data_IF_283902804162
#
_entry.id   IF_283902804162
#
_cell.length_a   1.000
_cell.length_b   1.000
_cell.length_c   1.000
_cell.angle_alpha   90.00
_cell.angle_beta   90.00
_cell.angle_gamma   90.00
#
_symmetry.space_group_name_H-M   'P 1'
#
loop_
_entity.id
_entity.type
_entity.pdbx_description
1 polymer ?
#
# COMPACT_ATOMS: atom_id res chain seq x y z
N UNK A 1 5.26 -16.73 11.81
CA UNK A 1 6.72 -16.28 11.72
C UNK A 1 6.48 -15.88 10.33
N UNK A 2 7.02 -14.47 10.71
CA UNK A 2 6.98 -13.59 9.57
C UNK A 2 8.27 -13.98 8.46
N UNK A 3 7.59 -14.57 7.01
CA UNK A 3 8.46 -14.54 6.02
C UNK A 3 9.46 -13.85 6.66
N UNK A 4 10.91 -14.31 5.76
CA UNK A 4 11.99 -14.23 6.24
C UNK A 4 12.82 -13.30 4.99
N UNK A 5 13.86 -12.82 5.01
CA UNK A 5 14.34 -11.69 3.88
C UNK A 5 14.67 -12.60 3.18
N UNK A 6 15.29 -13.64 2.97
CA UNK A 6 15.22 -14.62 1.36
C UNK A 6 13.84 -14.49 0.52
N UNK A 7 12.55 -14.79 1.11
CA UNK A 7 11.66 -14.90 0.63
C UNK A 7 11.32 -13.33 0.00
N UNK A 8 11.18 -12.59 0.87
CA UNK A 8 11.11 -11.14 0.05
C UNK A 8 12.34 -10.49 -1.02
N UNK A 9 13.37 -10.87 -0.96
CA UNK A 9 14.39 -10.95 -1.79
C UNK A 9 13.98 -11.69 -2.89
N UNK A 10 13.48 -12.58 -2.80
CA UNK A 10 13.05 -13.34 -4.15
C UNK A 10 12.23 -13.07 -4.70
N UNK A 11 11.17 -12.66 -4.29
CA UNK A 11 9.83 -11.82 -4.27
C UNK A 11 10.01 -10.91 -4.96
N UNK A 12 10.89 -9.52 -4.45
CA UNK A 12 11.25 -8.32 -5.44
C UNK A 12 12.11 -9.11 -6.77
N UNK A 13 12.91 -9.70 -7.43
CA UNK A 13 13.74 -10.27 -7.96
C UNK A 13 12.52 -10.38 -8.84
N UNK A 14 11.36 -10.90 -9.04
CA UNK A 14 10.24 -12.08 -9.67
C UNK A 14 9.13 -10.89 -9.55
N UNK A 15 9.64 -9.43 -8.99
CA UNK A 15 8.20 -9.01 -8.96
C UNK A 15 7.41 -7.94 -10.28
N UNK A 16 8.50 -8.09 -11.63
CA UNK A 16 8.03 -7.83 -13.17
C UNK A 16 7.60 -9.21 -13.37
N UNK A 17 7.31 -9.77 -12.81
CA UNK A 17 6.38 -11.08 -13.55
C UNK A 17 4.90 -10.56 -12.47
N UNK A 18 4.87 -9.90 -12.13
CA UNK A 18 3.37 -10.15 -11.22
C UNK A 18 3.05 -8.53 -11.66
N UNK A 19 3.60 -7.89 -12.48
CA UNK A 19 3.45 -6.14 -12.48
C UNK A 19 2.16 -6.36 -13.19
N UNK A 20 1.09 -5.36 -12.65
CA UNK A 20 -0.31 -5.40 -13.65
C UNK A 20 -0.35 -3.82 -13.89
N UNK A 21 0.08 -3.69 -15.18
CA UNK A 21 -0.08 -2.37 -15.70
C UNK A 21 -0.95 -1.55 -15.32
N UNK A 22 -2.19 -2.03 -15.76
CA UNK A 22 -3.95 -1.32 -15.30
C UNK A 22 -3.61 -1.37 -13.75
N UNK A 23 -3.62 -1.95 -13.00
CA UNK A 23 -3.90 -1.45 -11.60
C UNK A 23 -2.77 -0.02 -11.16
N UNK A 24 -1.38 -0.07 -12.47
CA UNK A 24 -0.70 0.97 -11.87
C UNK A 24 -1.01 2.41 -12.58
N UNK A 25 -1.83 2.26 -13.91
CA UNK A 25 -2.33 3.36 -14.39
C UNK A 25 -3.79 3.80 -13.11
N UNK A 26 -4.29 2.72 -12.77
CA UNK A 26 -5.50 2.73 -12.14
C UNK A 26 -5.27 3.96 -10.66
N UNK A 27 -3.99 3.35 -9.82
CA UNK A 27 -3.51 4.11 -9.10
C UNK A 27 -2.88 5.72 -9.30
N UNK A 28 -2.59 5.71 -10.17
CA UNK A 28 -2.13 6.95 -10.98
C UNK A 28 -3.68 7.82 -11.24
N UNK A 29 -4.60 7.36 -12.02
CA UNK A 29 -5.83 7.69 -12.22
C UNK A 29 -6.46 8.41 -11.17
N UNK A 30 -6.54 7.83 -10.13
CA UNK A 30 -7.03 7.34 -8.80
C UNK A 30 -6.52 8.71 -8.49
N UNK A 31 -5.33 9.10 -8.23
CA UNK A 31 -4.55 10.33 -7.52
C UNK A 31 -4.71 11.64 -8.13
N UNK A 32 -4.55 11.53 -9.69
CA UNK A 32 -4.71 12.94 -10.23
C UNK A 32 -6.20 13.15 -10.17
N UNK A 33 -7.41 11.85 -9.71
CA UNK A 33 -9.14 12.49 -9.66
C UNK A 33 -9.04 13.15 -7.94
N UNK A 34 -8.59 12.73 -7.58
CA UNK A 34 -8.65 13.46 -6.13
C UNK A 34 -8.43 14.09 -5.34
N UNK A 35 -8.41 15.42 -5.02
CA UNK A 35 -8.70 16.48 -5.00
C UNK A 35 -8.04 17.19 -3.80
N UNK A 36 -6.61 17.68 -4.43
CA UNK A 36 -5.89 18.22 -3.63
C UNK A 36 -4.65 17.39 -3.33
N UNK A 37 -4.88 16.18 -4.45
CA UNK A 37 -3.13 15.47 -4.37
C UNK A 37 -2.40 15.90 -5.07
N UNK A 38 -0.80 16.12 -4.07
CA UNK A 38 0.30 16.69 -4.70
C UNK A 38 1.29 15.47 -4.50
N UNK A 39 0.78 14.94 -2.88
CA UNK A 39 2.48 14.35 -2.15
C UNK A 39 1.38 12.37 -2.42
N UNK A 40 2.37 11.63 -2.72
CA UNK A 40 2.04 10.33 -2.99
C UNK A 40 2.88 9.52 -2.10
N UNK A 41 1.80 8.42 -1.05
CA UNK A 41 3.10 7.58 -0.09
C UNK A 41 2.61 5.98 -0.77
N UNK A 42 3.49 5.79 -0.91
CA UNK A 42 3.05 3.72 -0.64
C UNK A 42 3.68 2.93 0.14
N UNK A 43 3.08 2.61 0.90
CA UNK A 43 3.79 1.22 2.14
C UNK A 43 4.13 0.41 1.93
N UNK A 44 5.19 -0.60 1.67
CA UNK A 44 5.25 -1.97 1.10
C UNK A 44 5.40 -2.15 -0.30
N UNK A 45 6.41 -0.46 -0.48
CA UNK A 45 6.57 -0.17 -1.91
C UNK A 45 7.23 -1.49 -3.01
N UNK A 46 8.01 -2.22 -2.08
CA UNK A 46 8.61 -3.32 -3.42
C UNK A 46 9.74 -2.27 -3.49
N UNK A 47 9.66 -3.18 -5.64
CA UNK A 47 10.39 -2.84 -6.05
C UNK A 47 9.69 -1.60 -6.66
N UNK A 48 8.96 -0.71 -6.55
CA UNK A 48 8.38 0.47 -6.85
C UNK A 48 7.61 0.70 -8.12
N UNK A 49 6.84 -0.88 -8.43
CA UNK A 49 6.01 -0.97 -9.51
C UNK A 49 4.61 -0.12 -9.73
N UNK A 50 3.85 0.07 -8.54
CA UNK A 50 2.61 1.03 -8.64
C UNK A 50 2.61 2.37 -8.61
N UNK A 51 4.36 2.82 -8.00
CA UNK A 51 4.33 4.52 -8.33
C UNK A 51 5.20 5.11 -10.06
N UNK A 52 5.38 3.77 -10.65
CA UNK A 52 5.90 3.67 -11.82
C UNK A 52 5.53 4.87 -12.94
N UNK A 53 4.15 4.65 -13.04
CA UNK A 53 3.31 5.47 -13.62
C UNK A 53 2.79 6.97 -13.61
N UNK A 54 3.74 7.40 -12.23
CA UNK A 54 3.31 8.65 -11.86
C UNK A 54 4.15 9.59 -12.49
N UNK A 55 3.64 10.94 -12.66
CA UNK A 55 4.41 12.04 -12.84
C UNK A 55 5.10 12.46 -12.57
N UNK A 56 5.78 13.87 -12.86
CA UNK A 56 6.77 14.46 -11.92
C UNK A 56 6.07 15.69 -11.09
N UNK A 57 4.84 15.86 -11.61
CA UNK A 57 3.52 16.54 -11.00
C UNK A 57 3.83 16.03 -9.31
N UNK A 58 3.40 15.05 -9.40
CA UNK A 58 3.67 14.70 -7.77
C UNK A 58 5.00 14.22 -6.88
N UNK A 59 5.27 14.66 -5.57
CA UNK A 59 5.98 14.96 -4.72
C UNK A 59 5.81 13.00 -4.41
N UNK A 60 6.84 11.72 -4.71
CA UNK A 60 6.44 10.35 -4.54
C UNK A 60 7.51 9.98 -3.76
N UNK A 61 6.85 9.10 -2.66
CA UNK A 61 7.51 8.39 -1.60
C UNK A 61 7.44 6.76 -1.29
N UNK A 62 7.69 6.22 -1.34
CA UNK A 62 7.80 4.86 -1.16
C UNK A 62 8.85 4.54 0.13
N UNK A 63 8.17 3.10 1.20
CA UNK A 63 8.12 3.08 2.67
C UNK A 63 8.41 1.33 1.82
N UNK A 64 9.81 1.06 2.09
CA UNK A 64 9.65 -0.90 2.26
C UNK A 64 11.09 -1.19 3.66
N UNK A 65 10.50 -2.61 4.26
CA UNK A 65 11.53 -3.28 5.19
C UNK A 65 12.24 -3.55 4.13
N UNK A 66 12.20 -3.79 2.61
CA UNK A 66 13.05 -4.67 2.43
C UNK A 66 14.27 -4.09 1.44
N UNK A 67 15.27 -3.85 1.91
CA UNK A 67 16.41 -2.86 1.17
C UNK A 67 16.70 -3.47 -0.08
N UNK A 68 16.86 -4.63 -0.36
CA UNK A 68 17.07 -5.35 -1.69
C UNK A 68 15.89 -4.60 -2.71
N UNK A 69 14.65 -4.82 -2.30
CA UNK A 69 13.61 -4.39 -2.93
C UNK A 69 14.11 -2.42 -3.57
N UNK A 70 14.70 -2.07 -2.16
CA UNK A 70 14.68 -0.72 -2.56
C UNK A 70 15.72 -0.57 -3.73
N UNK A 71 16.71 -0.80 -3.32
CA UNK A 71 17.81 -0.71 -4.37
C UNK A 71 17.75 -0.63 -5.56
N UNK A 72 16.83 -1.88 -6.32
CA UNK A 72 15.76 -2.17 -7.66
C UNK A 72 15.00 -0.99 -7.78
N UNK A 73 14.29 -0.62 -7.05
CA UNK A 73 13.33 0.82 -7.07
C UNK A 73 14.43 1.85 -7.58
N UNK A 74 15.15 2.29 -6.28
CA UNK A 74 15.89 3.34 -6.84
C UNK A 74 16.63 3.24 -8.28
N UNK A 75 17.21 2.40 -8.40
CA UNK A 75 17.78 1.96 -9.80
C UNK A 75 16.68 2.13 -11.11
N UNK A 76 15.80 2.08 -10.93
CA UNK A 76 14.60 2.12 -11.87
C UNK A 76 13.62 3.14 -11.99
N UNK A 77 13.82 3.77 -10.51
CA UNK A 77 12.68 5.32 -10.53
C UNK A 77 13.35 6.33 -9.91
N UNK A 78 14.31 7.20 -10.47
CA UNK A 78 15.01 8.68 -9.87
C UNK A 78 14.39 8.99 -9.26
N UNK A 79 12.82 9.34 -9.67
CA UNK A 79 11.93 10.35 -9.03
C UNK A 79 11.24 10.22 -8.08
N UNK A 80 11.56 9.06 -7.36
CA UNK A 80 10.83 8.73 -6.24
C UNK A 80 11.76 8.48 -5.01
N UNK A 81 10.97 9.16 -3.51
CA UNK A 81 12.31 9.31 -2.88
C UNK A 81 11.65 7.65 -1.56
N UNK A 82 12.71 7.28 -2.23
CA UNK A 82 12.78 5.61 -1.75
C UNK A 82 13.85 5.41 -0.22
N UNK A 83 12.86 5.19 0.91
CA UNK A 83 13.46 4.81 2.46
C UNK A 83 13.25 3.80 2.63
N UNK A 84 13.94 2.71 3.50
CA UNK A 84 13.63 1.73 4.38
C UNK A 84 12.94 2.23 5.32
N UNK A 85 11.78 1.82 5.92
CA UNK A 85 10.68 1.94 7.12
C UNK A 85 10.29 0.77 7.47
N UNK A 86 9.64 0.78 8.70
CA UNK A 86 8.70 0.42 9.13
C UNK A 86 7.47 0.88 9.21
N UNK A 87 6.64 0.52 8.54
CA UNK A 87 4.63 0.76 8.85
C UNK A 87 4.16 1.11 10.47
N UNK A 88 4.88 0.61 11.65
CA UNK A 88 4.64 1.05 12.74
C UNK A 88 5.10 2.31 13.01
N UNK A 89 6.30 2.76 12.27
CA UNK A 89 6.76 3.87 12.89
C UNK A 89 7.31 4.90 11.11
N UNK A 90 6.16 5.22 10.77
CA UNK A 90 6.69 5.92 9.30
C UNK A 90 7.46 7.47 9.76
N UNK A 91 8.31 7.88 9.27
CA UNK A 91 9.49 8.71 9.51
C UNK A 91 8.70 9.93 8.56
N UNK A 92 7.58 10.35 9.12
CA UNK A 92 6.67 11.59 8.16
C UNK A 92 5.85 12.12 9.59
N UNK A 93 5.53 13.20 9.10
CA UNK A 93 5.07 14.05 10.42
C UNK A 93 3.49 13.53 10.11
N UNK A 94 2.77 14.28 10.85
CA UNK A 94 1.24 13.95 11.51
C UNK A 94 0.73 14.60 9.77
N UNK A 95 -0.48 14.42 9.28
CA UNK A 95 -1.05 14.67 8.11
C UNK A 95 -0.23 15.55 7.43
N UNK A 96 0.69 15.16 6.42
CA UNK A 96 1.80 15.37 5.68
C UNK A 96 1.91 14.95 4.68
N UNK A 97 1.00 13.51 4.09
CA UNK A 97 0.84 12.95 3.09
C UNK A 97 -0.65 13.20 2.24
N UNK A 98 -0.98 13.07 0.98
CA UNK A 98 -2.06 14.29 0.48
C UNK A 98 -2.99 12.44 0.35
N UNK A 99 -1.89 11.55 -0.19
CA UNK A 99 -2.48 10.25 -0.34
C UNK A 99 -1.70 9.38 0.13
N UNK A 100 -2.29 8.20 0.83
CA UNK A 100 -1.19 7.06 1.16
C UNK A 100 -1.79 5.94 1.10
N UNK A 101 -1.16 4.69 0.59
CA UNK A 101 -1.74 3.81 -0.20
C UNK A 101 -0.98 2.50 0.49
N UNK A 102 -1.25 1.20 0.10
CA UNK A 102 -1.08 -0.34 0.53
C UNK A 102 -1.15 -1.06 -1.08
N UNK A 103 -0.62 -2.09 -1.34
CA UNK A 103 -1.16 -3.05 -2.26
C UNK A 103 -0.49 -4.02 -2.06
N UNK A 104 -1.18 -4.97 -1.19
CA UNK A 104 -1.06 -6.67 -1.30
C UNK A 104 0.15 -6.55 0.33
N UNK A 105 0.30 -5.79 1.03
CA UNK A 105 0.81 -5.48 2.08
C UNK A 105 0.57 -6.27 3.21
N UNK A 106 -1.18 -5.63 3.69
CA UNK A 106 -1.54 -5.87 5.03
C UNK A 106 -1.90 -7.12 5.61
N UNK A 107 -2.13 -8.03 4.41
CA UNK A 107 -2.30 -9.54 4.60
C UNK A 107 -1.08 -10.20 5.11
N UNK A 108 0.06 -9.89 4.97
CA UNK A 108 1.41 -10.63 5.23
C UNK A 108 1.57 -9.97 6.99
N UNK A 109 1.10 -8.94 7.16
CA UNK A 109 1.14 -8.67 8.55
C UNK A 109 0.70 -9.03 9.93
N UNK A 110 1.67 -9.57 11.35
CA UNK A 110 0.94 -10.11 12.24
C UNK A 110 -0.29 -9.03 13.16
N UNK A 111 -1.00 -9.22 13.75
CA UNK A 111 -2.51 -8.72 14.06
C UNK A 111 -1.86 -7.29 15.20
N UNK A 112 -0.81 -7.36 15.48
CA UNK A 112 -0.60 -6.08 16.27
C UNK A 112 0.28 -5.37 15.89
N UNK A 113 1.06 -5.52 14.75
CA UNK A 113 2.14 -5.10 13.80
C UNK A 113 0.58 -4.59 12.56
N UNK A 114 -0.11 -4.61 12.34
CA UNK A 114 -1.10 -4.60 11.17
C UNK A 114 -1.76 -3.36 12.04
N UNK A 115 -2.20 -3.27 13.08
CA UNK A 115 -2.88 -2.07 14.11
C UNK A 115 -2.30 -0.70 14.44
N UNK A 116 -1.03 -1.37 14.40
CA UNK A 116 -0.19 0.11 14.73
C UNK A 116 -0.02 0.67 13.09
N UNK A 117 0.26 -0.25 12.03
CA UNK A 117 0.59 0.33 10.83
C UNK A 117 -1.16 1.19 10.16
N UNK A 118 -1.93 0.86 10.74
CA UNK A 118 -3.19 1.24 10.85
C UNK A 118 -2.97 2.57 11.09
N UNK A 119 -3.03 3.02 12.69
CA UNK A 119 -2.54 4.09 13.17
C UNK A 119 -1.61 4.91 12.88
N UNK A 120 -0.59 4.63 12.38
CA UNK A 120 0.76 4.95 11.36
C UNK A 120 -0.15 5.52 10.15
N UNK A 121 -0.60 4.82 9.19
CA UNK A 121 -1.49 5.15 7.87
C UNK A 121 -2.29 6.59 8.26
N UNK A 122 -2.87 6.65 9.24
CA UNK A 122 -4.16 7.11 9.38
C UNK A 122 -3.29 8.59 10.03
N UNK A 123 -2.37 8.52 10.90
CA UNK A 123 -1.51 9.22 11.58
C UNK A 123 -0.72 10.70 10.39
N UNK A 124 -0.10 9.79 9.80
CA UNK A 124 0.46 10.59 8.52
C UNK A 124 -0.09 10.96 7.19
N UNK A 125 -0.95 10.20 6.90
CA UNK A 125 -2.58 10.91 6.04
C UNK A 125 -2.90 12.61 6.19
N UNK A 126 -3.04 12.99 5.47
CA UNK A 126 -3.70 14.25 5.40
C UNK A 126 -4.96 14.19 5.41
N UNK A 127 -5.56 13.13 3.87
CA UNK A 127 -7.00 13.71 3.67
C UNK A 127 -7.30 11.94 2.95
N UNK A 128 -6.51 11.54 2.31
CA UNK A 128 -6.77 10.49 1.39
C UNK A 128 -5.68 9.08 1.59
N UNK A 129 -6.76 7.59 2.41
CA UNK A 129 -5.92 6.70 2.24
C UNK A 129 -6.87 5.29 1.34
N UNK A 130 -5.79 4.69 0.93
CA UNK A 130 -6.28 3.48 -0.18
C UNK A 130 -5.34 2.29 0.54
N UNK A 131 -6.12 1.09 0.03
CA UNK A 131 -5.67 0.42 0.06
C UNK A 131 -6.19 -1.31 -0.63
N UNK A 132 -5.36 -1.55 -1.04
CA UNK A 132 -5.85 -3.31 -2.12
C UNK A 132 -5.30 -4.34 -1.61
N UNK A 133 -6.01 -4.95 -0.97
CA UNK A 133 -5.75 -6.30 -0.52
C UNK A 133 -6.53 -7.52 -0.44
N UNK A 134 -6.08 -8.83 -0.25
CA UNK A 134 -7.07 -9.79 -0.31
C UNK A 134 -8.30 -9.79 0.62
N UNK A 135 -9.29 -10.40 0.46
CA UNK A 135 -10.47 -9.90 1.09
C UNK A 135 -11.27 -11.29 1.62
N UNK A 136 -11.07 -11.22 2.70
CA UNK A 136 -12.53 -12.20 3.05
C UNK A 136 -13.42 -11.60 4.27
N UNK A 137 -14.95 -11.60 4.38
CA UNK A 137 -15.65 -11.60 5.02
C UNK A 137 -15.36 -11.84 6.61
N UNK A 138 -15.11 -12.79 6.94
CA UNK A 138 -14.58 -13.54 7.83
C UNK A 138 -12.82 -13.54 7.99
N UNK A 139 -12.29 -12.72 8.72
CA UNK A 139 -10.67 -13.75 8.76
C UNK A 139 -9.95 -14.96 8.34
N UNK A 140 -9.20 -15.17 7.60
CA UNK A 140 -9.23 -16.50 7.15
C UNK A 140 -7.31 -16.56 6.96
N UNK A 141 -6.97 -17.45 7.90
CA UNK A 141 -5.90 -17.75 7.89
C UNK A 141 -5.50 -18.33 6.59
N UNK A 142 -4.69 -18.23 5.98
CA UNK A 142 -4.19 -18.72 4.38
C UNK A 142 -2.86 -19.50 4.41
N UNK A 143 -1.88 -19.18 5.05
CA UNK A 143 -0.89 -20.11 5.69
C UNK A 143 -0.32 -19.17 6.87
N UNK A 144 1.22 -19.87 7.59
CA UNK A 144 1.53 -19.35 8.57
C UNK A 144 1.33 -17.82 8.75
N UNK A 145 1.94 -16.96 7.29
CA UNK A 145 1.82 -15.72 7.62
C UNK A 145 1.11 -14.84 5.98
N UNK A 146 0.32 -15.47 6.26
CA UNK A 146 -0.49 -14.44 4.93
C UNK A 146 -2.41 -14.85 5.93
N UNK A 147 -3.08 -14.33 5.84
CA UNK A 147 -4.72 -14.02 6.03
C UNK A 147 -5.06 -13.36 5.16
N UNK A 148 -6.17 -13.69 4.89
CA UNK A 148 -7.30 -13.05 3.99
C UNK A 148 -8.00 -12.09 5.43
N UNK A 149 -8.54 -10.74 5.10
CA UNK A 149 -8.91 -9.92 6.17
C UNK A 149 -10.28 -8.99 5.48
N UNK A 150 -10.91 -8.55 6.40
CA UNK A 150 -11.85 -7.49 5.84
C UNK A 150 -11.49 -6.11 6.52
N UNK A 151 -10.82 -5.39 5.50
CA UNK A 151 -9.50 -4.11 5.98
C UNK A 151 -10.82 -3.35 6.43
N UNK A 152 -11.85 -3.26 6.17
CA UNK A 152 -13.25 -2.13 6.00
C UNK A 152 -13.39 -2.18 7.81
N UNK A 153 -13.89 -3.09 8.34
CA UNK A 153 -14.07 -3.34 9.90
C UNK A 153 -12.72 -2.92 10.43
N UNK A 154 -11.45 -3.03 10.17
CA UNK A 154 -10.22 -2.10 11.06
C UNK A 154 -10.06 -0.47 11.05
N UNK A 155 -11.04 0.04 10.08
CA UNK A 155 -11.24 1.04 10.04
C UNK A 155 -12.43 1.76 10.84
N UNK A 156 -12.95 1.13 11.16
CA UNK A 156 -14.77 1.92 12.03
C UNK A 156 -14.35 2.59 13.24
N UNK A 157 -12.82 2.17 13.92
CA UNK A 157 -12.90 3.30 14.80
C UNK A 157 -11.98 4.66 14.74
N UNK A 158 -11.76 4.85 13.30
CA UNK A 158 -10.65 5.70 12.79
C UNK A 158 -12.40 7.03 11.92
N UNK A 159 -11.77 8.13 12.27
CA UNK A 159 -12.77 9.48 11.83
C UNK A 159 -12.11 9.52 10.44
N UNK A 160 -12.85 8.78 9.40
CA UNK A 160 -13.34 8.58 8.04
C UNK A 160 -14.30 8.28 7.66
N UNK A 161 -14.33 8.51 6.31
CA UNK A 161 -15.69 8.32 5.22
C UNK A 161 -15.53 7.34 4.12
N UNK A 162 -15.84 6.10 4.12
CA UNK A 162 -15.92 5.22 3.33
C UNK A 162 -16.27 5.74 1.96
N UNK A 163 -15.56 6.13 0.84
CA UNK A 163 -15.76 6.43 -0.56
C UNK A 163 -15.65 5.57 -1.51
N UNK A 164 -15.14 4.56 -1.40
CA UNK A 164 -15.65 3.28 -2.14
C UNK A 164 -14.48 2.25 -0.99
N UNK A 165 -15.78 0.88 -1.49
CA UNK A 165 -15.38 -0.41 -0.48
C UNK A 165 -15.96 -1.58 -1.77
N UNK A 166 -14.71 -2.10 -2.50
CA UNK A 166 -15.46 -3.21 -3.75
C UNK A 166 -14.47 -3.95 -4.11
N UNK A 167 -15.33 -4.94 -4.92
CA UNK A 167 -14.15 -6.22 -4.95
C UNK A 167 -13.18 -5.61 -6.46
N UNK A 168 -11.90 -5.90 -6.50
CA UNK A 168 -11.80 -5.52 -7.89
C UNK A 168 -11.81 -6.56 -8.95
N UNK A 169 -12.17 -6.23 -10.01
CA UNK A 169 -12.48 -7.00 -11.35
C UNK A 169 -11.50 -7.64 -11.81
N UNK A 170 -11.24 -9.04 -12.18
CA UNK A 170 -10.07 -9.93 -12.67
C UNK A 170 -9.09 -8.84 -13.05
N UNK A 171 -9.46 -7.77 -14.00
CA UNK A 171 -8.96 -7.39 -15.06
C UNK A 171 -7.64 -6.66 -14.67
N UNK A 172 -7.50 -6.13 -13.30
CA UNK A 172 -6.47 -5.24 -12.05
C UNK A 172 -6.30 -5.96 -11.00
N UNK A 173 -6.60 -7.24 -10.71
CA UNK A 173 -6.30 -7.90 -9.56
C UNK A 173 -6.58 -9.71 -9.72
N UNK A 174 -6.05 -10.24 -8.66
CA UNK A 174 -6.29 -11.91 -8.61
C UNK A 174 -7.63 -11.50 -7.91
N UNK A 175 -8.20 -13.10 -7.61
CA UNK A 175 -9.12 -13.00 -6.78
C UNK A 175 -9.40 -12.55 -6.35
N UNK A 176 -10.60 -12.39 -5.05
CA UNK A 176 -11.05 -12.00 -3.60
C UNK A 176 -10.03 -10.88 -3.53
N UNK A 177 -9.83 -9.83 -4.31
CA UNK A 177 -8.66 -8.58 -3.85
C UNK A 177 -9.74 -7.49 -4.12
N UNK A 178 -9.80 -7.01 -2.78
CA UNK A 178 -10.63 -5.23 -2.49
C UNK A 178 -9.92 -4.48 -2.44
N UNK A 179 -10.26 -3.23 -3.14
CA UNK A 179 -10.48 -1.98 -3.12
C UNK A 179 -10.97 -1.14 -1.90
N UNK A 180 -10.33 -0.53 -1.19
CA UNK A 180 -11.02 0.57 -0.12
C UNK A 180 -10.27 1.63 -0.21
N UNK A 181 -11.10 2.80 -1.08
CA UNK A 181 -10.57 4.15 -0.75
C UNK A 181 -11.52 5.16 0.60
N UNK A 182 -10.80 5.73 1.60
CA UNK A 182 -11.09 6.27 2.59
C UNK A 182 -10.93 7.90 2.48
N UNK A 183 -11.55 8.57 3.22
CA UNK A 183 -11.48 10.10 3.40
C UNK A 183 -11.40 10.32 4.73
N UNK A 184 -10.34 11.27 5.02
CA UNK A 184 -10.12 11.01 6.77
C UNK A 184 -10.59 12.22 7.31
N UNK A 185 -11.40 12.22 7.92
CA UNK A 185 -12.83 13.94 8.39
C UNK A 185 -12.38 14.24 9.80
#
# INVERSE_FOLDING_TARGET
MQYNETFWNKYADENELRYHEEFSKYVRDLANSLPGVQSVLEIGCGTGIDLRLFSDSFQLFGIDLNEHALEIAKEKLSSVNFQKGDITKLPFEDSTMDFVFTHGLMNYLEDDILEKGIAEMFRVSKKWIMHCEKYEKTEKQIDENHKFRNMGEKWLNYKIKFVSDVDLHEDYGQDQTRFTLLKKI
#
